data_IF_555389170628
#
_entry.id   IF_555389170628
#
_cell.length_a   1.000
_cell.length_b   1.000
_cell.length_c   1.000
_cell.angle_alpha   90.00
_cell.angle_beta   90.00
_cell.angle_gamma   90.00
#
_symmetry.space_group_name_H-M   'P 1'
#
loop_
_entity.id
_entity.type
_entity.pdbx_description
1 polymer ?
#
# COMPACT_ATOMS: atom_id res chain seq x y z
N UNK A 1 -32.60 1.76 -27.43
CA UNK A 1 -31.36 1.15 -27.15
C UNK A 1 -29.97 2.26 -27.37
N UNK A 2 -29.88 3.06 -28.03
CA UNK A 2 -28.58 4.09 -27.31
C UNK A 2 -28.08 4.10 -25.83
N UNK A 3 -29.52 4.10 -24.64
CA UNK A 3 -29.29 4.20 -23.51
C UNK A 3 -28.63 3.51 -22.99
N UNK A 4 -28.92 1.79 -22.97
CA UNK A 4 -28.50 0.88 -22.72
C UNK A 4 -27.58 0.27 -22.92
N UNK A 5 -26.79 1.00 -24.00
CA UNK A 5 -25.63 0.64 -24.24
C UNK A 5 -24.79 1.41 -23.91
N UNK A 6 -24.84 2.91 -23.58
CA UNK A 6 -24.59 3.81 -22.63
C UNK A 6 -23.84 3.09 -21.17
N UNK A 7 -24.85 2.56 -21.07
CA UNK A 7 -24.87 1.99 -19.33
C UNK A 7 -24.07 0.79 -19.11
N UNK A 8 -24.05 -0.36 -20.05
CA UNK A 8 -23.05 -1.51 -20.32
C UNK A 8 -21.72 -0.70 -20.67
N UNK A 9 -21.35 0.13 -21.09
CA UNK A 9 -20.08 0.73 -21.78
C UNK A 9 -19.87 1.47 -20.42
N UNK A 10 -20.40 2.80 -19.55
CA UNK A 10 -20.22 2.84 -18.32
C UNK A 10 -19.33 1.36 -17.28
N UNK A 11 -20.29 0.61 -17.30
CA UNK A 11 -19.69 -0.57 -16.08
C UNK A 11 -18.59 -1.09 -16.47
N UNK A 12 -18.68 -1.06 -17.92
CA UNK A 12 -17.17 -1.88 -18.54
C UNK A 12 -16.11 -1.07 -17.76
N UNK A 13 -16.09 -0.31 -18.43
CA UNK A 13 -15.14 0.88 -18.51
C UNK A 13 -14.46 1.21 -16.72
N UNK A 14 -15.60 1.33 -16.30
CA UNK A 14 -15.88 1.10 -14.44
C UNK A 14 -14.75 -0.13 -14.06
N UNK A 15 -15.25 -1.08 -14.75
CA UNK A 15 -14.78 -2.65 -14.05
C UNK A 15 -13.38 -2.49 -14.13
N UNK A 16 -12.75 -2.03 -15.58
CA UNK A 16 -11.83 -1.72 -16.54
C UNK A 16 -10.77 -0.62 -15.41
N UNK A 17 -11.37 0.31 -15.30
CA UNK A 17 -10.56 0.77 -13.99
C UNK A 17 -10.33 0.57 -12.40
N UNK A 18 -10.89 -0.09 -12.14
CA UNK A 18 -10.90 -1.01 -11.19
C UNK A 18 -9.86 -1.97 -11.15
N UNK A 19 -9.95 -2.86 -11.88
CA UNK A 19 -9.25 -3.70 -12.27
C UNK A 19 -7.44 -3.32 -11.95
N UNK A 20 -7.41 -2.56 -13.03
CA UNK A 20 -5.91 -1.95 -13.35
C UNK A 20 -5.42 -1.04 -12.88
N UNK A 21 -6.22 0.15 -12.34
CA UNK A 21 -5.95 1.28 -11.39
C UNK A 21 -5.57 1.69 -9.79
N UNK A 22 -7.14 0.25 -9.69
CA UNK A 22 -7.32 0.02 -7.96
C UNK A 22 -6.43 -1.11 -7.60
N UNK A 23 -7.06 -1.97 -7.79
CA UNK A 23 -6.91 -4.12 -7.52
C UNK A 23 -4.98 -3.81 -7.85
N UNK A 24 -5.13 -3.71 -8.91
CA UNK A 24 -3.85 -4.15 -9.88
C UNK A 24 -2.78 -3.58 -8.57
N UNK A 25 -2.11 -1.87 -8.52
CA UNK A 25 -1.28 -1.40 -7.90
C UNK A 25 -1.34 -1.64 -6.33
N UNK A 26 -2.59 -1.53 -5.93
CA UNK A 26 -2.73 -2.10 -4.54
C UNK A 26 -2.07 -3.40 -4.08
N UNK A 27 -2.64 -4.16 -4.57
CA UNK A 27 -2.08 -5.82 -4.73
C UNK A 27 -0.53 -5.66 -4.64
N UNK A 28 0.22 -4.92 -5.42
CA UNK A 28 1.91 -5.21 -5.42
C UNK A 28 2.15 -4.05 -4.25
N UNK A 29 1.69 -2.98 -4.07
CA UNK A 29 1.96 -2.42 -2.79
C UNK A 29 1.54 -3.33 -1.56
N UNK A 30 0.72 -3.65 -1.30
CA UNK A 30 0.50 -4.80 -0.30
C UNK A 30 1.47 -6.04 -0.23
N UNK A 31 2.12 -6.60 -1.20
CA UNK A 31 3.20 -7.04 -1.18
C UNK A 31 4.24 -6.93 -0.75
N UNK A 32 4.54 -5.68 -1.05
CA UNK A 32 6.06 -4.76 -0.50
C UNK A 32 5.77 -4.42 0.40
N UNK A 33 4.46 -3.45 1.06
CA UNK A 33 4.47 -2.53 2.24
C UNK A 33 4.61 -3.77 3.51
N UNK A 34 3.40 -4.42 3.28
CA UNK A 34 3.26 -6.17 4.57
C UNK A 34 4.83 -6.12 4.89
N UNK A 35 5.34 -6.56 4.26
CA UNK A 35 7.13 -7.49 4.48
C UNK A 35 7.64 -6.43 5.11
N UNK A 36 7.83 -5.56 4.55
CA UNK A 36 8.61 -4.18 4.68
C UNK A 36 8.08 -3.03 6.06
N UNK A 37 6.67 -3.63 6.50
CA UNK A 37 6.10 -3.14 7.43
C UNK A 37 6.40 -4.12 9.01
N UNK A 38 6.45 -5.47 8.60
CA UNK A 38 6.83 -6.49 9.48
C UNK A 38 8.18 -6.24 10.04
N UNK A 39 8.77 -6.14 8.82
CA UNK A 39 10.54 -6.25 9.26
C UNK A 39 10.80 -4.84 9.91
N UNK A 40 10.17 -3.71 10.04
CA UNK A 40 10.51 -2.36 10.19
C UNK A 40 10.03 -2.28 12.00
N UNK A 41 9.05 -3.13 12.40
CA UNK A 41 8.58 -3.72 13.31
C UNK A 41 9.83 -4.36 14.78
N UNK A 42 10.68 -4.79 13.68
CA UNK A 42 12.22 -5.55 14.40
C UNK A 42 13.61 -5.12 13.60
N UNK A 43 14.09 -3.76 13.68
CA UNK A 43 14.33 -3.46 13.01
C UNK A 43 14.30 -1.21 12.74
N UNK A 44 15.14 -0.63 13.42
CA UNK A 44 14.94 0.44 13.95
C UNK A 44 15.70 1.06 12.57
N UNK A 45 16.73 0.41 12.15
CA UNK A 45 17.67 0.46 10.29
C UNK A 45 16.69 0.62 9.31
N UNK A 46 15.09 -0.16 9.00
CA UNK A 46 14.81 -0.52 8.52
C UNK A 46 13.16 0.71 8.63
N UNK A 47 12.73 0.39 10.17
CA UNK A 47 12.02 1.46 10.58
C UNK A 47 11.98 3.42 10.32
N UNK A 48 13.05 3.34 10.29
CA UNK A 48 13.44 5.14 10.11
C UNK A 48 13.64 5.32 8.51
N UNK A 49 13.99 4.82 7.66
CA UNK A 49 14.28 4.99 6.07
C UNK A 49 12.77 5.23 6.01
N UNK A 50 11.99 3.94 6.28
CA UNK A 50 10.89 3.12 5.41
C UNK A 50 9.61 4.57 5.85
N UNK A 51 9.49 4.84 7.12
CA UNK A 51 8.71 5.62 7.66
C UNK A 51 8.70 7.09 6.91
N UNK A 52 10.59 7.68 7.25
CA UNK A 52 10.78 9.24 7.05
C UNK A 52 10.37 9.22 4.95
N UNK A 53 10.70 8.27 4.24
CA UNK A 53 10.38 8.56 2.98
C UNK A 53 8.96 8.44 2.58
N UNK A 54 7.99 7.26 3.64
CA UNK A 54 6.59 7.46 3.55
C UNK A 54 6.16 8.98 3.45
N UNK A 55 6.50 9.23 4.92
CA UNK A 55 6.15 10.79 5.01
C UNK A 55 6.57 12.40 4.00
N UNK A 56 7.50 12.00 3.18
CA UNK A 56 8.22 12.43 2.35
C UNK A 56 7.12 12.77 0.87
N UNK A 57 6.80 11.15 0.76
CA UNK A 57 6.07 10.97 -0.58
C UNK A 57 4.78 11.64 -0.54
N UNK A 58 4.09 11.55 0.65
CA UNK A 58 2.52 11.84 1.03
C UNK A 58 2.73 13.46 1.13
N UNK A 59 3.53 14.07 1.03
CA UNK A 59 3.35 15.70 1.07
C UNK A 59 3.67 16.19 -0.61
N UNK A 60 4.43 15.56 -1.89
CA UNK A 60 4.10 15.49 -2.74
C UNK A 60 2.43 15.61 -3.23
N UNK A 61 1.67 16.73 -4.17
CA UNK A 61 0.72 16.49 -4.51
C UNK A 61 0.52 15.54 -5.71
N UNK A 62 -0.45 14.49 -5.55
CA UNK A 62 -0.46 13.55 -6.66
C UNK A 62 -0.83 13.88 -8.26
N UNK A 63 -1.03 15.20 -8.54
CA UNK A 63 -0.81 15.97 -10.33
C UNK A 63 0.30 16.38 -9.89
N UNK A 64 1.37 16.48 -8.55
CA UNK A 64 2.85 17.10 -9.17
C UNK A 64 3.28 15.43 -9.31
N UNK A 65 3.32 15.13 -8.65
CA UNK A 65 3.74 12.94 -9.18
C UNK A 65 3.51 12.62 -10.38
N UNK A 66 2.22 12.66 -11.10
CA UNK A 66 1.75 12.40 -11.84
C UNK A 66 2.71 13.45 -13.13
N UNK A 67 2.46 14.39 -13.44
CA UNK A 67 3.39 15.33 -14.31
C UNK A 67 4.69 14.97 -14.02
N UNK A 68 5.42 14.94 -13.51
CA UNK A 68 6.82 14.24 -12.98
C UNK A 68 6.99 13.03 -13.36
N UNK A 69 6.06 12.40 -13.16
CA UNK A 69 6.41 10.52 -13.87
C UNK A 69 5.93 10.44 -15.45
N UNK A 70 5.26 11.72 -16.14
CA UNK A 70 5.11 11.79 -17.53
C UNK A 70 6.60 12.42 -17.93
N UNK A 71 7.03 13.69 -17.18
CA UNK A 71 8.14 14.25 -17.62
C UNK A 71 9.61 13.33 -17.94
N UNK A 72 9.36 12.41 -17.34
CA UNK A 72 10.57 11.32 -16.65
C UNK A 72 10.13 10.22 -18.09
N UNK A 73 9.75 10.67 -18.62
CA UNK A 73 9.27 9.21 -20.03
C UNK A 73 8.66 7.79 -19.80
N UNK A 74 8.24 8.28 -18.60
CA UNK A 74 6.75 7.02 -18.22
C UNK A 74 5.68 7.01 -19.28
N UNK A 75 5.27 8.15 -20.42
CA UNK A 75 4.44 8.66 -21.09
C UNK A 75 3.19 9.10 -20.31
N UNK A 76 1.87 9.04 -21.60
CA UNK A 76 0.91 9.39 -20.40
C UNK A 76 0.01 8.26 -20.38
N UNK A 77 -1.09 8.27 -19.90
CA UNK A 77 -2.12 6.83 -19.40
C UNK A 77 -1.92 6.22 -18.04
N UNK A 78 -2.29 4.54 -18.56
CA UNK A 78 -2.30 4.24 -17.05
C UNK A 78 -0.84 3.61 -16.44
N UNK A 79 0.03 3.66 -17.37
CA UNK A 79 1.34 3.08 -16.57
C UNK A 79 1.58 4.27 -15.47
N UNK A 80 1.88 5.63 -15.22
CA UNK A 80 2.54 6.28 -14.83
C UNK A 80 1.51 6.98 -13.36
N UNK A 81 0.04 6.42 -13.82
CA UNK A 81 -1.04 6.26 -13.11
C UNK A 81 -1.03 5.12 -11.52
N UNK A 82 -0.45 3.95 -12.68
CA UNK A 82 -0.32 2.89 -11.48
C UNK A 82 1.01 3.15 -11.05
N UNK A 83 2.30 4.04 -11.05
CA UNK A 83 2.78 3.99 -10.37
C UNK A 83 2.73 4.92 -9.25
N UNK A 84 2.00 6.04 -9.79
CA UNK A 84 1.43 6.86 -8.60
C UNK A 84 0.71 6.69 -8.00
N UNK A 85 -0.62 5.55 -7.88
CA UNK A 85 -1.55 5.29 -6.69
C UNK A 85 -0.52 3.74 -6.08
N UNK A 86 0.46 3.14 -7.03
CA UNK A 86 1.36 1.99 -5.98
C UNK A 86 2.14 2.75 -5.03
N UNK A 87 2.85 4.17 -5.09
CA UNK A 87 3.59 4.78 -4.02
C UNK A 87 2.40 5.28 -3.20
N UNK A 88 1.53 6.15 -3.72
CA UNK A 88 0.37 6.12 -2.54
C UNK A 88 0.03 5.49 -1.78
N UNK A 89 -0.03 4.46 -1.99
CA UNK A 89 -0.66 3.00 -1.33
C UNK A 89 0.34 2.29 -0.56
N UNK A 90 1.42 2.33 -1.13
CA UNK A 90 2.36 1.60 -0.46
C UNK A 90 3.10 2.27 1.27
N UNK A 91 2.14 3.53 1.69
CA UNK A 91 3.23 4.45 2.36
C UNK A 91 2.04 3.96 3.77
N UNK A 92 0.49 4.42 3.32
CA UNK A 92 -0.54 4.14 4.55
C UNK A 92 -0.35 2.52 4.82
N UNK A 93 -0.54 1.85 3.74
CA UNK A 93 -0.22 0.09 4.15
C UNK A 93 0.79 -0.05 5.49
N UNK A 94 2.11 0.25 4.59
CA UNK A 94 2.91 0.27 5.48
C UNK A 94 3.29 0.61 7.17
N UNK A 95 2.58 2.50 6.82
CA UNK A 95 2.69 2.51 8.27
C UNK A 95 1.62 1.85 9.33
N UNK A 96 0.50 1.50 8.42
CA UNK A 96 -0.63 0.95 9.90
C UNK A 96 -0.54 -0.45 9.87
N UNK A 97 0.37 -1.54 8.75
CA UNK A 97 0.81 -2.65 9.42
C UNK A 97 1.67 -2.64 10.64
N UNK A 98 3.10 -1.38 10.40
CA UNK A 98 3.56 -1.18 11.61
C UNK A 98 3.10 -0.72 13.08
N UNK A 99 2.49 -0.14 13.01
CA UNK A 99 1.50 0.88 13.79
C UNK A 99 0.25 -0.48 14.04
N UNK A 100 -0.34 -1.44 13.29
CA UNK A 100 -1.12 -2.45 13.62
C UNK A 100 -0.23 -3.20 14.70
N UNK A 101 0.92 -3.44 14.54
CA UNK A 101 1.97 -4.67 15.16
C UNK A 101 2.43 -3.88 16.29
N UNK A 102 3.05 -2.59 16.15
CA UNK A 102 3.68 -2.25 17.58
C UNK A 102 2.44 -1.44 18.96
N UNK A 103 1.47 -1.21 18.21
CA UNK A 103 0.06 -0.90 19.26
C UNK A 103 -0.50 -2.25 19.78
N UNK A 104 0.25 -3.49 19.48
CA UNK A 104 -0.68 -4.69 20.36
C UNK A 104 -0.04 -4.60 22.09
N UNK A 105 -2.04 -4.59 22.72
CA UNK A 105 -1.47 -4.68 24.22
C UNK A 105 -0.28 -5.77 24.78
N UNK A 106 0.74 -5.32 26.06
CA UNK A 106 1.68 -6.47 26.23
C UNK A 106 1.05 -7.69 26.85
N UNK A 107 0.19 -7.06 27.31
CA UNK A 107 -0.82 -8.90 27.93
C UNK A 107 -1.15 -9.82 27.33
N UNK A 108 -1.12 -9.33 25.77
CA UNK A 108 -1.30 -10.42 24.35
C UNK A 108 -0.04 -11.21 24.42
N UNK A 109 0.77 -10.30 24.61
CA UNK A 109 2.31 -10.43 24.17
C UNK A 109 2.87 -11.60 25.15
N UNK A 110 2.87 -11.18 26.59
CA UNK A 110 3.48 -11.80 27.53
C UNK A 110 2.20 -13.10 28.05
N UNK A 111 0.84 -13.37 27.62
CA UNK A 111 0.37 -14.30 27.46
C UNK A 111 0.93 -15.21 26.20
N UNK A 112 1.04 -14.90 24.87
CA UNK A 112 1.46 -15.67 24.09
C UNK A 112 2.43 -16.39 24.28
N UNK A 113 3.69 -15.94 25.13
CA UNK A 113 5.41 -15.85 25.53
C UNK A 113 4.82 -16.98 26.45
N UNK A 114 3.72 -16.94 27.40
CA UNK A 114 3.57 -17.65 28.50
C UNK A 114 2.88 -19.06 27.86
N UNK A 115 2.35 -19.06 27.12
CA UNK A 115 2.04 -20.32 25.25
C UNK A 115 3.27 -20.87 25.06
N UNK A 116 4.38 -20.54 25.19
CA UNK A 116 5.55 -21.20 24.44
C UNK A 116 4.97 -20.48 22.64
N UNK A 117 4.82 -19.94 22.24
CA UNK A 117 4.65 -19.16 20.97
C UNK A 117 5.75 -18.91 20.69
N UNK A 118 5.87 -19.41 19.30
CA UNK A 118 7.17 -18.64 18.61
C UNK A 118 7.22 -17.50 17.71
N UNK A 119 8.20 -16.28 17.35
CA UNK A 119 8.09 -15.49 16.95
C UNK A 119 6.86 -14.92 15.48
N UNK A 120 6.36 -16.03 14.67
CA UNK A 120 5.78 -16.26 13.85
C UNK A 120 4.36 -16.82 14.00
N UNK A 121 4.38 -17.28 14.85
CA UNK A 121 3.32 -18.08 15.72
C UNK A 121 2.21 -16.81 16.43
N UNK A 122 3.18 -16.24 17.23
CA UNK A 122 2.25 -14.54 17.76
C UNK A 122 2.48 -13.58 16.60
N UNK A 123 3.02 -13.98 15.49
CA UNK A 123 2.43 -13.11 13.93
C UNK A 123 0.98 -12.88 13.37
N UNK A 124 0.89 -14.58 13.06
CA UNK A 124 0.29 -14.87 12.66
C UNK A 124 -1.09 -15.95 12.95
N UNK A 125 -1.26 -15.71 14.41
CA UNK A 125 -2.25 -16.44 15.71
C UNK A 125 -2.17 -15.53 16.65
#
# INVERSE_FOLDING_TARGET
MTYLQRAEQFWSLSAEHLAVLVVYPIFIAILVAIPLGILATRSRYIRVPALTLANIMQTIPSLALLAFLITLGFGIGNKPAIIAIFLYSLLPILRNTYTGITNIDKGILEAAKGMGMTKIQTLFM
#
